data_IF_251540808996
#
_entry.id   IF_251540808996
#
_cell.length_a   1.000
_cell.length_b   1.000
_cell.length_c   1.000
_cell.angle_alpha   90.00
_cell.angle_beta   90.00
_cell.angle_gamma   90.00
#
_symmetry.space_group_name_H-M   'P 1'
#
loop_
_entity.id
_entity.type
_entity.pdbx_description
1 polymer ?
#
# COMPACT_ATOMS: atom_id res chain seq x y z
N UNK A 1 32.42 9.93 17.58
CA UNK A 1 32.65 9.68 16.65
C UNK A 1 31.20 9.81 15.70
N UNK A 2 30.42 10.48 15.61
CA UNK A 2 29.18 10.16 14.96
C UNK A 2 28.93 11.25 13.36
N UNK A 3 30.01 10.56 12.57
CA UNK A 3 29.64 11.69 11.04
C UNK A 3 29.26 10.67 10.07
N UNK A 4 28.57 10.84 9.41
CA UNK A 4 27.57 10.25 8.08
C UNK A 4 26.05 9.83 8.41
N UNK A 5 25.54 10.34 8.16
CA UNK A 5 24.67 10.72 7.33
C UNK A 5 23.52 12.00 7.02
N UNK A 6 24.14 13.01 6.63
CA UNK A 6 23.00 14.13 6.07
C UNK A 6 23.33 14.67 4.53
N UNK A 7 22.49 15.39 3.90
CA UNK A 7 22.60 15.43 2.69
C UNK A 7 22.69 14.94 1.46
N UNK A 8 21.29 14.25 1.40
CA UNK A 8 21.29 14.09 -0.14
C UNK A 8 19.31 13.98 -0.47
N UNK A 9 18.45 15.02 -0.27
CA UNK A 9 16.88 15.49 -0.42
C UNK A 9 16.12 17.16 -0.42
N UNK A 10 17.42 17.68 -0.91
CA UNK A 10 16.61 18.85 -1.66
C UNK A 10 16.05 18.59 -2.88
N UNK A 11 14.76 19.02 -3.68
CA UNK A 11 14.60 19.04 -4.77
C UNK A 11 15.72 19.83 -6.08
N UNK A 12 16.87 19.96 -5.85
CA UNK A 12 17.82 19.91 -6.01
C UNK A 12 18.58 18.75 -6.97
N UNK A 13 17.66 18.14 -7.72
CA UNK A 13 18.21 16.74 -8.15
C UNK A 13 18.78 16.57 -9.45
N UNK A 14 19.04 18.16 -9.80
CA UNK A 14 19.96 18.34 -11.35
C UNK A 14 21.36 18.23 -11.01
N UNK A 15 21.77 18.05 -10.07
CA UNK A 15 23.48 18.15 -9.83
C UNK A 15 24.21 16.68 -9.51
N UNK A 16 23.76 15.50 -9.27
CA UNK A 16 23.93 14.50 -8.35
C UNK A 16 24.71 13.40 -9.72
N UNK A 17 25.42 12.85 -9.72
CA UNK A 17 26.14 12.05 -10.27
C UNK A 17 25.54 10.74 -11.10
N UNK A 18 25.17 10.94 -12.27
CA UNK A 18 24.42 9.77 -12.92
C UNK A 18 23.87 8.50 -12.41
N UNK A 19 24.95 7.86 -11.48
CA UNK A 19 24.72 7.14 -11.10
C UNK A 19 23.49 6.66 -9.87
N UNK A 20 23.97 7.94 -8.98
CA UNK A 20 23.77 7.82 -7.70
C UNK A 20 21.59 8.98 -8.42
N UNK A 21 22.05 9.55 -8.90
CA UNK A 21 20.52 9.58 -9.57
C UNK A 21 19.40 8.37 -9.63
N UNK A 22 20.60 7.19 -10.37
CA UNK A 22 19.45 6.18 -10.91
C UNK A 22 18.96 5.66 -9.49
N UNK A 23 20.28 5.26 -8.45
CA UNK A 23 19.36 4.91 -7.40
C UNK A 23 18.76 5.67 -6.44
N UNK A 24 18.70 6.64 -6.44
CA UNK A 24 17.21 7.57 -5.89
C UNK A 24 16.18 7.26 -6.51
N UNK A 25 16.49 7.35 -7.95
CA UNK A 25 14.75 6.54 -8.55
C UNK A 25 14.82 5.26 -8.26
N UNK A 26 15.78 4.28 -8.30
CA UNK A 26 15.46 2.91 -8.28
C UNK A 26 14.30 2.76 -6.97
N UNK A 27 14.66 3.83 -5.60
CA UNK A 27 14.18 4.05 -4.32
C UNK A 27 13.17 4.45 -4.34
N UNK A 28 12.97 5.52 -5.02
CA UNK A 28 11.38 6.08 -5.12
C UNK A 28 10.68 5.22 -5.53
N UNK A 29 10.91 4.29 -6.79
CA UNK A 29 10.24 3.67 -7.53
C UNK A 29 9.34 2.29 -6.16
N UNK A 30 10.73 1.69 -5.78
CA UNK A 30 10.28 0.74 -4.52
C UNK A 30 9.32 1.28 -3.51
N UNK A 31 9.94 2.64 -3.12
CA UNK A 31 9.00 3.06 -2.25
C UNK A 31 7.33 3.07 -2.71
N UNK A 32 7.22 3.69 -3.69
CA UNK A 32 6.01 4.11 -4.74
C UNK A 32 5.15 2.55 -4.46
N UNK A 33 5.83 1.77 -4.71
CA UNK A 33 5.96 0.01 -5.16
C UNK A 33 4.95 -0.36 -3.81
N UNK A 34 5.80 -0.59 -2.52
CA UNK A 34 5.71 -0.61 -0.90
C UNK A 34 4.07 0.04 -0.65
N UNK A 35 4.29 1.39 -0.96
CA UNK A 35 3.01 2.41 -0.28
C UNK A 35 1.59 2.08 -1.47
N UNK A 36 1.90 1.40 -2.77
CA UNK A 36 0.38 0.86 -3.31
C UNK A 36 0.62 -0.45 -2.89
N UNK A 37 0.89 -1.71 -2.66
CA UNK A 37 1.39 -2.64 -2.59
C UNK A 37 0.47 -3.10 -0.77
N UNK A 38 0.09 -1.31 -0.25
CA UNK A 38 -0.41 -1.46 1.11
C UNK A 38 -2.40 -1.32 0.68
N UNK A 39 -2.66 -0.66 -0.39
CA UNK A 39 -3.70 -0.82 -0.71
C UNK A 39 -4.20 -2.07 -1.40
N UNK A 40 -3.04 -2.59 -2.18
CA UNK A 40 -3.61 -4.19 -2.51
C UNK A 40 -4.03 -5.31 -1.49
N UNK A 41 -3.23 -5.23 -0.71
CA UNK A 41 -3.34 -6.02 0.75
C UNK A 41 -4.35 -5.23 1.51
N UNK A 42 -4.92 -4.27 1.48
CA UNK A 42 -5.71 -3.73 2.57
C UNK A 42 -7.49 -4.47 1.80
N UNK A 43 -7.37 -4.08 -0.08
CA UNK A 43 -8.25 -5.12 -0.56
C UNK A 43 -8.55 -6.24 -0.38
N UNK A 44 -7.30 -7.29 -0.76
CA UNK A 44 -7.40 -8.40 -0.38
C UNK A 44 -8.16 -8.85 0.87
N UNK A 45 -7.56 -8.23 2.20
CA UNK A 45 -8.37 -8.00 3.54
C UNK A 45 -9.45 -7.92 3.23
N UNK A 46 -9.99 -6.86 3.16
CA UNK A 46 -11.88 -6.57 3.25
C UNK A 46 -12.41 -7.85 2.20
N UNK A 47 -11.86 -8.47 0.90
CA UNK A 47 -12.35 -9.31 0.66
C UNK A 47 -12.27 -11.06 0.96
N UNK A 48 -11.67 -11.00 1.69
CA UNK A 48 -11.32 -12.33 2.10
C UNK A 48 -12.26 -13.43 2.71
N UNK A 49 -13.53 -13.01 2.73
CA UNK A 49 -14.25 -13.92 2.60
C UNK A 49 -15.00 -14.64 1.67
N UNK A 50 -14.17 -14.21 0.33
CA UNK A 50 -14.26 -14.60 -1.11
C UNK A 50 -13.50 -15.47 -2.06
N UNK A 51 -12.26 -15.06 -0.97
CA UNK A 51 -11.10 -15.81 -1.22
C UNK A 51 -10.59 -17.57 -0.49
N UNK A 52 -9.95 -18.41 -1.27
CA UNK A 52 -9.37 -19.42 -0.80
C UNK A 52 -8.71 -19.13 0.11
N UNK A 53 -9.31 -20.17 1.86
CA UNK A 53 -8.98 -20.26 2.69
C UNK A 53 -7.25 -19.66 2.88
N UNK A 54 -6.54 -20.68 1.72
CA UNK A 54 -4.88 -20.29 2.14
C UNK A 54 -4.77 -19.06 2.02
N UNK A 55 -5.39 -18.05 1.55
CA UNK A 55 -5.08 -16.80 1.35
C UNK A 55 -5.24 -16.42 3.11
N UNK A 56 -6.28 -16.41 4.00
CA UNK A 56 -5.91 -16.18 5.28
C UNK A 56 -4.97 -17.20 5.93
N UNK A 57 -4.52 -18.52 5.67
CA UNK A 57 -3.85 -19.13 6.05
C UNK A 57 -2.53 -18.19 6.29
N UNK A 58 -1.97 -17.75 4.72
CA UNK A 58 -0.97 -17.23 4.70
C UNK A 58 -0.49 -15.40 4.84
N UNK A 59 -2.02 -15.02 4.79
CA UNK A 59 -2.29 -13.52 5.44
C UNK A 59 -1.66 -13.81 7.58
N UNK A 60 -2.22 -14.58 8.24
CA UNK A 60 -2.20 -14.92 9.42
C UNK A 60 -1.28 -15.73 9.94
N UNK A 61 -0.87 -16.96 9.32
CA UNK A 61 -0.17 -17.63 9.85
C UNK A 61 1.86 -17.92 9.28
N UNK A 62 1.84 -17.31 7.78
CA UNK A 62 2.65 -17.40 6.96
C UNK A 62 3.58 -16.14 7.03
N UNK A 63 2.62 -15.12 6.73
CA UNK A 63 3.37 -13.34 6.57
C UNK A 63 3.21 -12.61 8.07
N UNK A 64 2.27 -13.14 8.63
CA UNK A 64 2.44 -12.33 10.34
C UNK A 64 1.74 -10.85 9.50
N UNK A 65 0.62 -11.25 8.73
CA UNK A 65 0.49 -9.52 8.12
C UNK A 65 -0.56 -8.56 9.05
N UNK A 66 -0.95 -9.01 10.26
CA UNK A 66 -1.50 -7.99 11.48
C UNK A 66 0.00 -7.80 11.89
N UNK A 67 0.88 -8.21 12.32
CA UNK A 67 1.83 -7.82 13.16
C UNK A 67 2.84 -6.75 12.55
N UNK A 68 3.12 -7.13 10.63
CA UNK A 68 3.62 -6.24 9.77
C UNK A 68 3.25 -4.76 9.42
N UNK A 69 1.69 -4.80 9.36
CA UNK A 69 1.05 -3.60 9.80
C UNK A 69 1.06 -2.72 10.40
N UNK A 70 1.10 -3.45 12.09
CA UNK A 70 1.54 -2.98 13.01
C UNK A 70 2.83 -2.22 12.87
N UNK A 71 3.85 -3.24 12.85
CA UNK A 71 5.00 -2.37 12.28
C UNK A 71 5.23 -0.97 11.22
N UNK A 72 4.28 -0.98 10.27
CA UNK A 72 4.69 -0.03 9.77
C UNK A 72 3.51 1.26 10.50
N UNK A 73 2.98 1.02 10.88
CA UNK A 73 2.07 2.42 12.19
C UNK A 73 3.40 2.50 12.91
N UNK A 74 3.88 1.58 13.57
CA UNK A 74 5.13 2.42 14.62
C UNK A 74 5.88 2.93 13.56
N UNK A 75 6.49 2.70 12.74
CA UNK A 75 7.82 3.38 11.71
C UNK A 75 7.03 4.49 10.76
N UNK A 76 5.72 4.40 10.64
CA UNK A 76 5.29 6.05 9.76
C UNK A 76 5.99 6.06 8.30
N UNK A 77 6.11 5.02 7.03
CA UNK A 77 7.62 5.59 6.42
C UNK A 77 6.72 6.38 5.63
N UNK A 78 5.73 6.57 5.24
CA UNK A 78 5.14 8.11 4.49
C UNK A 78 5.16 9.28 5.57
N UNK A 79 5.64 9.38 6.35
CA UNK A 79 5.93 10.68 7.41
C UNK A 79 7.24 10.73 7.80
N UNK A 80 7.92 11.97 7.16
CA UNK A 80 9.48 12.27 7.34
C UNK A 80 9.49 13.89 8.02
N UNK A 81 10.50 13.83 9.22
CA UNK A 81 10.68 15.20 9.49
C UNK A 81 11.83 15.41 9.30
N UNK A 82 12.29 16.75 8.72
CA UNK A 82 13.71 17.26 8.07
C UNK A 82 14.50 17.68 8.97
N UNK A 83 16.24 18.10 8.97
CA UNK A 83 16.27 18.74 10.20
C UNK A 83 16.26 20.03 10.82
N UNK A 84 15.50 20.59 9.59
CA UNK A 84 14.83 22.18 10.45
C UNK A 84 13.29 21.61 10.96
N UNK A 85 13.25 20.86 11.35
CA UNK A 85 11.92 20.20 12.24
C UNK A 85 10.47 20.38 11.11
N UNK A 86 10.98 20.47 9.81
CA UNK A 86 9.58 20.49 9.10
C UNK A 86 9.07 19.09 8.37
N UNK A 87 7.37 19.16 8.61
CA UNK A 87 6.74 18.11 8.63
C UNK A 87 6.57 17.21 7.02
N UNK A 88 7.22 16.35 6.60
CA UNK A 88 6.84 15.95 5.40
C UNK A 88 5.90 14.67 5.34
N UNK A 89 4.47 14.64 4.52
CA UNK A 89 3.87 13.50 3.96
C UNK A 89 3.81 12.85 3.09
N UNK A 90 3.49 11.73 2.63
CA UNK A 90 4.29 11.20 1.46
C UNK A 90 2.31 11.03 0.85
N UNK A 91 1.84 11.23 -0.36
CA UNK A 91 0.68 11.61 -0.70
C UNK A 91 1.02 11.60 -2.64
N UNK A 92 -0.08 10.86 -3.15
CA UNK A 92 0.14 10.96 -4.72
C UNK A 92 1.58 10.51 -5.01
N UNK A 93 1.93 9.42 -4.94
CA UNK A 93 3.72 9.19 -4.96
C UNK A 93 4.75 10.58 -4.75
N UNK A 94 4.28 11.40 -4.27
CA UNK A 94 5.18 12.75 -3.98
C UNK A 94 5.43 12.66 -2.33
N UNK A 95 6.63 13.63 -2.02
CA UNK A 95 6.74 13.97 -0.24
C UNK A 95 6.02 15.71 -0.83
N UNK A 96 5.22 15.65 -0.10
CA UNK A 96 4.43 17.28 0.71
C UNK A 96 4.98 17.51 1.57
N UNK A 97 5.55 18.96 1.81
CA UNK A 97 5.63 19.37 3.38
C UNK A 97 4.01 19.83 3.67
N UNK A 98 3.89 19.59 5.05
CA UNK A 98 2.69 19.12 5.76
C UNK A 98 2.20 20.80 6.42
N UNK A 99 1.81 21.92 6.85
CA UNK A 99 1.26 23.06 7.50
C UNK A 99 1.27 22.58 9.39
N UNK A 100 1.55 23.41 10.07
CA UNK A 100 1.63 22.97 11.31
C UNK A 100 -0.29 22.37 12.11
N UNK A 101 -0.93 23.07 11.18
CA UNK A 101 -2.57 22.93 11.17
C UNK A 101 -3.04 21.84 10.95
N UNK A 102 -2.22 20.78 10.03
CA UNK A 102 -2.53 19.57 9.07
C UNK A 102 -2.14 18.56 9.31
N UNK A 103 -1.07 18.72 10.87
CA UNK A 103 -0.19 17.53 10.96
C UNK A 103 -0.69 16.62 11.22
N UNK A 104 -1.93 16.09 11.74
CA UNK A 104 -3.11 15.19 12.47
C UNK A 104 -3.87 14.80 11.12
N UNK A 105 -3.54 15.44 10.25
CA UNK A 105 -4.64 14.84 8.56
C UNK A 105 -4.00 13.36 8.52
N UNK A 106 -4.92 12.27 8.55
CA UNK A 106 -4.21 11.11 7.99
C UNK A 106 -4.29 10.83 6.97
N UNK A 107 -2.88 10.14 6.37
CA UNK A 107 -3.20 10.25 5.07
C UNK A 107 -3.80 8.98 4.32
N UNK A 108 -3.94 8.55 3.08
CA UNK A 108 -5.02 7.40 2.19
C UNK A 108 -4.07 6.42 2.94
N UNK A 109 -2.77 6.17 2.61
CA UNK A 109 -2.07 5.41 3.24
C UNK A 109 -1.97 4.58 4.55
N UNK A 110 -2.19 5.63 5.77
CA UNK A 110 -2.01 5.37 6.88
C UNK A 110 -3.79 4.89 7.61
N UNK A 111 -4.30 5.22 6.28
CA UNK A 111 -5.62 5.05 6.76
C UNK A 111 -5.79 3.41 6.11
N UNK A 112 -5.42 3.26 5.05
CA UNK A 112 -5.24 1.78 4.25
C UNK A 112 -4.86 0.79 5.11
N UNK A 113 -3.10 1.32 6.23
CA UNK A 113 -2.99 0.49 7.11
C UNK A 113 -3.76 -0.03 8.82
N UNK A 114 -4.73 1.15 9.08
CA UNK A 114 -5.60 1.16 9.97
C UNK A 114 -6.91 0.24 9.46
N UNK A 115 -7.17 0.78 8.44
CA UNK A 115 -8.31 -0.18 8.12
C UNK A 115 -7.95 -1.56 8.48
N UNK A 116 -6.91 -2.09 7.36
CA UNK A 116 -6.78 -3.75 7.22
C UNK A 116 -6.52 -3.80 8.68
N UNK A 117 -5.85 -3.54 9.11
CA UNK A 117 -6.00 -3.67 11.46
C UNK A 117 -6.76 -4.22 11.43
N UNK A 118 -7.86 -3.53 11.37
CA UNK A 118 -9.74 -3.09 11.89
C UNK A 118 -9.86 -4.32 11.26
N UNK A 119 -10.01 -4.55 10.49
CA UNK A 119 -10.45 -5.52 9.67
C UNK A 119 -9.94 -6.81 9.86
N UNK A 120 -8.96 -7.10 10.15
CA UNK A 120 -7.75 -8.66 10.58
C UNK A 120 -8.01 -9.15 12.23
N UNK A 121 -7.99 -7.59 12.70
CA UNK A 121 -8.18 -7.75 14.10
C UNK A 121 -9.42 -8.14 14.75
N UNK A 122 -10.56 -7.43 14.28
CA UNK A 122 -11.78 -7.77 14.35
C UNK A 122 -12.52 -8.81 13.53
N UNK A 123 -11.95 -9.28 12.89
CA UNK A 123 -12.78 -10.51 12.16
C UNK A 123 -12.43 -11.99 12.89
N UNK A 124 -14.25 -12.60 12.95
CA UNK A 124 -14.04 -13.50 13.65
C UNK A 124 -12.09 -14.76 13.35
N UNK A 125 -12.42 -15.16 12.13
CA UNK A 125 -11.02 -15.83 11.54
C UNK A 125 -9.51 -15.23 12.07
N UNK A 126 -9.60 -14.07 12.97
CA UNK A 126 -8.46 -13.96 13.97
C UNK A 126 -8.28 -14.64 14.85
N UNK A 127 -9.20 -15.15 15.71
CA UNK A 127 -9.06 -15.82 17.16
C UNK A 127 -8.96 -17.65 16.43
N UNK A 128 -9.65 -18.19 15.35
CA UNK A 128 -9.28 -19.45 14.75
C UNK A 128 -7.07 -19.39 14.32
N UNK A 129 -7.48 -18.04 13.59
CA UNK A 129 -6.39 -18.63 12.45
C UNK A 129 -4.87 -17.93 13.29
N UNK A 130 -5.07 -16.99 14.08
CA UNK A 130 -3.86 -15.77 14.84
C UNK A 130 -4.02 -15.95 15.99
N UNK A 131 -2.50 -16.31 16.82
CA UNK A 131 -2.51 -16.96 18.16
C UNK A 131 -1.93 -15.82 18.17
N UNK A 132 -2.18 -15.35 19.28
CA UNK A 132 -1.81 -13.75 19.87
C UNK A 132 -0.71 -13.99 21.27
N UNK A 133 0.24 -14.15 20.89
CA UNK A 133 1.33 -15.16 21.80
C UNK A 133 1.46 -13.47 22.40
N UNK A 134 2.88 -13.53 23.91
CA UNK A 134 3.19 -12.55 24.30
C UNK A 134 3.93 -11.45 23.66
N UNK A 135 5.04 -11.89 22.77
CA UNK A 135 5.49 -11.01 21.82
C UNK A 135 4.34 -10.57 20.86
N UNK A 136 3.36 -10.75 19.94
CA UNK A 136 2.69 -10.60 19.45
C UNK A 136 1.67 -9.25 20.18
N UNK A 137 1.24 -9.25 21.15
CA UNK A 137 0.68 -8.90 22.60
C UNK A 137 1.26 -7.70 22.69
N UNK A 138 2.61 -7.69 22.77
CA UNK A 138 3.38 -6.40 23.26
C UNK A 138 3.57 -5.21 22.03
N UNK A 139 3.68 -5.97 20.70
CA UNK A 139 3.30 -4.80 19.71
C UNK A 139 2.13 -4.19 19.34
N UNK A 140 1.20 -4.99 19.15
CA UNK A 140 -0.70 -5.21 19.11
C UNK A 140 -0.76 -3.88 20.17
N UNK A 141 -0.18 -3.53 21.05
CA UNK A 141 -0.14 -2.83 22.54
C UNK A 141 0.17 -1.50 22.56
N UNK A 142 0.93 -1.47 21.64
CA UNK A 142 2.27 -0.41 21.13
C UNK A 142 1.26 0.80 19.97
N UNK A 143 0.21 -0.29 19.47
CA UNK A 143 -0.82 0.71 18.33
C UNK A 143 -1.72 1.68 19.22
N UNK A 144 -2.11 1.42 21.02
CA UNK A 144 -2.42 2.10 21.57
C UNK A 144 -2.30 3.68 21.55
N UNK A 145 -1.20 4.13 21.57
CA UNK A 145 -0.39 5.15 21.74
C UNK A 145 -0.56 6.16 20.20
N UNK A 146 -1.00 5.27 19.10
CA UNK A 146 -1.02 5.56 18.07
C UNK A 146 -2.41 5.89 17.36
N UNK A 147 -3.63 5.40 18.52
CA UNK A 147 -5.13 5.81 18.39
C UNK A 147 -5.37 7.43 18.75
N UNK A 148 -4.75 8.12 18.58
CA UNK A 148 -5.31 9.34 18.98
C UNK A 148 -6.09 10.12 18.26
N UNK A 149 -7.32 10.66 19.13
CA UNK A 149 -8.65 11.51 19.07
C UNK A 149 -8.52 11.91 17.56
N UNK A 150 -7.46 13.03 17.15
CA UNK A 150 -7.76 13.23 15.90
C UNK A 150 -7.26 11.61 14.67
N UNK A 151 -7.13 11.10 15.10
CA UNK A 151 -6.87 9.80 14.17
C UNK A 151 -8.55 8.97 14.05
N UNK A 152 -9.10 9.13 15.56
CA UNK A 152 -10.08 8.39 16.17
C UNK A 152 -11.34 9.08 15.26
N UNK A 153 -11.39 10.21 15.05
CA UNK A 153 -12.14 11.45 14.52
C UNK A 153 -12.16 11.33 13.24
N UNK A 154 -11.25 11.41 12.41
CA UNK A 154 -11.23 11.05 11.01
C UNK A 154 -11.25 9.75 10.55
N UNK A 155 -10.94 8.73 11.07
CA UNK A 155 -11.40 7.49 11.08
C UNK A 155 -12.58 6.83 11.73
N UNK A 156 -13.86 7.22 12.48
CA UNK A 156 -14.09 6.40 13.22
C UNK A 156 -14.61 5.19 13.14
N UNK A 157 -14.47 4.07 12.35
CA UNK A 157 -14.24 2.41 12.60
C UNK A 157 -12.98 2.18 13.38
N UNK A 158 -12.33 3.09 13.92
CA UNK A 158 -11.11 2.18 14.78
C UNK A 158 -11.26 2.43 16.22
N UNK A 159 -12.36 3.00 17.02
CA UNK A 159 -12.96 3.21 18.17
C UNK A 159 -12.88 1.92 18.99
N UNK A 160 -14.00 1.18 17.62
CA UNK A 160 -13.89 -0.48 17.97
C UNK A 160 -12.55 -1.26 18.00
N UNK A 161 -11.57 -0.91 17.18
CA UNK A 161 -10.33 -1.25 17.37
C UNK A 161 -9.24 -0.97 18.17
N UNK A 162 -9.42 0.51 18.80
CA UNK A 162 -8.93 0.74 20.42
C UNK A 162 -9.67 -0.03 21.41
N UNK A 163 -10.47 -0.11 21.88
CA UNK A 163 -11.40 -0.81 22.62
C UNK A 163 -11.11 -2.39 22.35
N UNK A 164 -10.88 -3.38 21.55
CA UNK A 164 -10.30 -3.95 20.99
C UNK A 164 -8.54 -4.69 21.81
N UNK A 165 -8.10 -3.39 21.40
CA UNK A 165 -6.73 -3.28 22.36
C UNK A 165 -6.67 -3.21 23.45
N UNK A 166 -7.69 -2.32 24.29
CA UNK A 166 -7.61 -2.35 25.57
C UNK A 166 -8.32 -3.45 26.33
N UNK A 167 -8.89 -3.75 25.81
CA UNK A 167 -9.42 -5.34 26.13
C UNK A 167 -8.19 -6.18 26.20
N UNK A 168 -7.61 -6.45 25.39
CA UNK A 168 -6.57 -6.98 25.06
C UNK A 168 -5.53 -6.75 26.33
N UNK A 169 -5.24 -5.72 26.38
CA UNK A 169 -4.23 -5.12 27.52
C UNK A 169 -4.62 -5.70 28.98
N UNK A 170 -6.00 -5.84 29.54
CA UNK A 170 -6.52 -6.05 30.59
C UNK A 170 -6.75 -8.15 30.71
N UNK A 171 -6.74 -8.61 28.84
CA UNK A 171 -6.78 -10.17 29.40
C UNK A 171 -5.35 -11.01 29.60
N UNK A 172 -5.47 -11.77 30.77
CA UNK A 172 -4.02 -12.15 31.07
C UNK A 172 -3.65 -13.18 29.84
N UNK A 173 -2.70 -13.40 29.53
CA UNK A 173 -1.42 -13.71 28.53
C UNK A 173 -1.29 -15.34 28.90
N UNK A 174 -2.15 -16.01 29.54
CA UNK A 174 -2.11 -17.62 29.96
C UNK A 174 -3.50 -17.99 29.89
N UNK A 175 -4.71 -16.59 29.85
CA UNK A 175 -6.45 -17.13 29.76
C UNK A 175 -6.29 -16.84 27.71
N UNK A 176 -5.29 -16.11 26.98
CA UNK A 176 -4.97 -16.39 25.59
C UNK A 176 -4.40 -17.78 24.72
N UNK A 177 -4.09 -18.64 25.90
CA UNK A 177 -3.11 -19.90 25.52
C UNK A 177 -4.93 -20.89 25.97
N UNK A 178 -5.83 -20.46 26.50
CA UNK A 178 -6.68 -21.57 26.86
C UNK A 178 -7.56 -21.85 25.47
N UNK A 179 -7.38 -21.19 24.38
CA UNK A 179 -7.90 -21.97 23.76
C UNK A 179 -6.84 -22.84 23.36
N UNK A 180 -6.82 -24.65 23.49
CA UNK A 180 -6.32 -25.34 23.05
C UNK A 180 -6.96 -26.16 21.71
N UNK A 181 -7.58 -25.11 20.60
CA UNK A 181 -7.79 -24.88 19.49
C UNK A 181 -6.76 -25.29 19.04
N UNK A 182 -6.65 -27.04 18.27
CA UNK A 182 -5.62 -27.22 17.74
C UNK A 182 -6.05 -26.48 16.50
N UNK A 183 -5.04 -25.63 15.64
CA UNK A 183 -4.99 -25.30 14.47
C UNK A 183 -5.63 -25.92 13.33
N UNK A 184 -6.64 -25.75 12.62
CA UNK A 184 -7.56 -26.72 11.78
C UNK A 184 -6.69 -27.28 11.32
N UNK A 185 -6.71 -28.70 10.95
CA UNK A 185 -5.57 -29.10 9.59
C UNK A 185 -6.27 -28.86 8.26
N UNK A 186 -5.56 -27.90 7.47
CA UNK A 186 -5.68 -27.25 5.83
C UNK A 186 -5.31 -28.34 5.18
N UNK A 187 -6.06 -29.23 4.56
CA UNK A 187 -5.77 -29.97 2.93
C UNK A 187 -6.02 -29.18 1.91
N UNK A 188 -5.47 -27.98 1.10
CA UNK A 188 -5.64 -27.24 0.22
C UNK A 188 -4.86 -27.63 -1.26
N UNK A 189 -6.00 -28.11 -2.53
CA UNK A 189 -4.95 -27.71 -3.37
C UNK A 189 -4.35 -26.40 -3.99
N UNK A 190 -3.16 -26.27 -3.96
CA UNK A 190 -1.83 -25.02 -4.55
C UNK A 190 -1.78 -25.50 -6.07
N UNK A 191 -2.34 -24.18 -6.42
CA UNK A 191 -1.91 -24.41 -8.10
C UNK A 191 -0.46 -24.30 -8.44
N UNK A 192 0.61 -24.92 -8.89
CA UNK A 192 1.75 -24.90 -8.85
C UNK A 192 2.04 -24.09 -9.70
N UNK A 193 1.20 -22.74 -10.62
CA UNK A 193 1.68 -22.44 -11.70
C UNK A 193 2.74 -21.36 -11.55
N UNK A 194 2.95 -20.69 -10.86
CA UNK A 194 4.20 -19.66 -9.77
C UNK A 194 5.02 -20.69 -10.17
N UNK A 195 5.57 -21.67 -9.28
CA UNK A 195 6.62 -22.33 -9.46
C UNK A 195 6.27 -22.91 -10.72
N UNK A 196 6.11 -23.72 -11.34
CA UNK A 196 6.57 -23.68 -12.45
C UNK A 196 6.84 -22.42 -13.09
N UNK A 197 6.10 -21.78 -13.42
CA UNK A 197 6.65 -20.29 -14.02
C UNK A 197 8.34 -19.79 -13.55
N UNK A 198 8.67 -19.77 -12.00
CA UNK A 198 9.38 -19.65 -11.93
C UNK A 198 10.96 -20.35 -11.84
N UNK A 199 10.31 -21.73 -12.15
CA UNK A 199 11.15 -22.71 -12.16
C UNK A 199 11.74 -22.88 -13.92
N UNK A 200 10.90 -22.20 -15.22
CA UNK A 200 10.95 -22.41 -16.12
C UNK A 200 12.20 -21.53 -16.16
N UNK A 201 13.13 -22.19 -17.42
CA UNK A 201 14.59 -21.98 -17.24
C UNK A 201 15.06 -20.14 -17.01
N UNK A 202 15.29 -19.94 -16.08
CA UNK A 202 15.84 -18.53 -16.29
C UNK A 202 16.86 -17.89 -17.13
N UNK A 203 16.89 -19.19 -18.28
CA UNK A 203 17.57 -18.64 -19.90
C UNK A 203 16.84 -18.21 -20.66
N UNK A 204 15.73 -18.57 -20.57
CA UNK A 204 14.36 -17.67 -21.74
C UNK A 204 14.50 -16.36 -21.15
N UNK A 205 14.24 -16.14 -19.62
CA UNK A 205 14.00 -14.40 -19.59
C UNK A 205 15.76 -13.65 -19.63
N UNK A 206 16.53 -14.41 -19.93
CA UNK A 206 17.69 -13.56 -20.17
C UNK A 206 17.67 -13.55 -21.33
N UNK A 207 17.39 -14.50 -22.43
CA UNK A 207 17.19 -13.90 -23.74
C UNK A 207 16.44 -13.33 -24.45
N UNK A 208 15.12 -13.10 -23.80
CA UNK A 208 14.07 -12.03 -23.59
C UNK A 208 14.75 -10.75 -23.29
N UNK A 209 15.32 -10.48 -21.90
CA UNK A 209 16.26 -9.61 -21.91
C UNK A 209 17.06 -8.55 -22.16
N UNK A 210 18.37 -9.61 -22.88
CA UNK A 210 18.66 -9.37 -24.11
C UNK A 210 18.32 -8.48 -25.50
N UNK A 211 17.10 -9.53 -26.15
CA UNK A 211 16.28 -9.29 -27.13
C UNK A 211 15.66 -7.85 -27.00
N UNK A 212 15.04 -7.37 -25.86
CA UNK A 212 14.51 -6.24 -25.38
C UNK A 212 15.50 -4.79 -24.98
N UNK A 213 16.90 -5.34 -24.79
CA UNK A 213 17.80 -4.55 -24.25
C UNK A 213 18.10 -3.57 -26.09
N UNK A 214 18.05 -4.58 -27.01
CA UNK A 214 18.04 -4.16 -28.32
C UNK A 214 17.62 -3.41 -28.50
N UNK A 215 16.27 -4.05 -28.55
CA UNK A 215 14.99 -3.21 -28.76
C UNK A 215 15.11 -1.22 -28.34
N UNK A 216 15.41 -2.03 -26.59
CA UNK A 216 15.78 -0.41 -26.28
C UNK A 216 16.70 0.71 -26.51
N UNK A 217 17.82 0.02 -26.88
CA UNK A 217 19.55 0.35 -27.43
C UNK A 217 19.01 1.14 -28.41
N UNK A 218 18.12 0.93 -29.45
CA UNK A 218 17.55 1.27 -30.94
C UNK A 218 16.66 2.27 -30.89
N UNK A 219 15.71 2.44 -29.60
CA UNK A 219 14.73 3.24 -29.45
C UNK A 219 15.26 4.44 -28.54
N UNK A 220 16.25 4.64 -27.93
CA UNK A 220 17.20 5.41 -26.98
C UNK A 220 17.89 6.23 -28.34
N UNK A 221 18.44 5.49 -28.98
CA UNK A 221 19.69 5.88 -30.08
C UNK A 221 18.51 7.42 -31.16
N UNK A 222 17.41 6.28 -31.61
CA UNK A 222 16.66 7.30 -32.70
C UNK A 222 15.09 8.50 -31.67
N UNK A 223 15.63 8.74 -30.23
CA UNK A 223 14.75 9.77 -29.36
C UNK A 223 13.31 9.00 -29.25
N UNK A 224 13.01 8.34 -29.93
CA UNK A 224 11.93 6.98 -29.52
C UNK A 224 11.47 6.61 -28.33
N UNK A 225 12.46 6.77 -27.31
CA UNK A 225 12.19 6.20 -26.22
C UNK A 225 10.98 6.99 -25.26
N UNK A 226 11.19 8.40 -25.75
CA UNK A 226 10.35 9.31 -24.90
C UNK A 226 9.38 8.98 -25.71
N UNK A 227 8.76 9.00 -26.25
CA UNK A 227 7.19 8.92 -26.98
C UNK A 227 6.76 7.72 -26.83
N UNK A 228 7.74 6.35 -26.66
CA UNK A 228 7.04 4.64 -26.00
C UNK A 228 6.74 5.15 -24.36
N UNK A 229 7.58 6.08 -23.77
CA UNK A 229 7.21 6.56 -22.59
C UNK A 229 5.91 7.24 -21.93
N UNK A 230 5.58 7.94 -23.42
CA UNK A 230 4.48 8.57 -23.47
C UNK A 230 3.49 7.80 -23.59
N UNK A 231 3.40 7.12 -24.55
CA UNK A 231 2.10 5.97 -24.84
C UNK A 231 1.94 4.79 -23.74
N UNK A 232 3.04 4.73 -22.80
CA UNK A 232 2.55 3.79 -22.43
C UNK A 232 1.66 4.16 -21.16
N UNK A 233 2.34 5.50 -20.86
CA UNK A 233 1.73 6.69 -19.49
C UNK A 233 0.55 6.62 -20.04
N UNK A 234 -0.18 7.10 -21.12
CA UNK A 234 -1.60 7.41 -21.80
C UNK A 234 -1.90 6.35 -21.63
N UNK A 235 -1.76 4.80 -22.02
CA UNK A 235 -2.50 3.91 -22.49
C UNK A 235 -2.21 3.02 -20.48
N UNK A 236 -1.78 3.64 -19.40
CA UNK A 236 -2.25 3.45 -18.44
C UNK A 236 -3.32 4.21 -17.75
N UNK A 237 -3.59 5.96 -17.86
CA UNK A 237 -4.55 6.48 -18.14
C UNK A 237 -5.45 5.84 -18.01
N UNK A 238 -5.52 5.31 -19.67
CA UNK A 238 -6.93 4.84 -19.95
C UNK A 238 -7.08 3.41 -19.52
N UNK A 239 -6.55 2.94 -18.57
CA UNK A 239 -6.89 1.21 -18.12
C UNK A 239 -8.18 1.94 -16.89
N UNK A 240 -8.40 3.08 -16.09
CA UNK A 240 -9.49 3.15 -15.83
C UNK A 240 -10.86 3.70 -16.48
N UNK A 241 -11.00 4.25 -18.02
CA UNK A 241 -11.96 3.93 -18.66
C UNK A 241 -11.91 2.69 -19.49
N UNK A 242 -11.96 1.93 -18.99
CA UNK A 242 -12.56 0.05 -19.62
C UNK A 242 -13.13 -0.40 -19.10
N UNK A 243 -13.30 -0.02 -17.85
CA UNK A 243 -14.73 -0.50 -16.35
C UNK A 243 -15.45 0.98 -16.26
N UNK A 244 -15.15 2.52 -16.82
CA UNK A 244 -16.75 3.34 -16.09
C UNK A 244 -17.50 2.94 -17.60
N UNK A 245 -18.67 2.79 -17.23
CA UNK A 245 -20.09 3.31 -17.50
C UNK A 245 -19.62 4.64 -18.11
N UNK A 246 -19.50 4.94 -20.07
CA UNK A 246 -19.46 6.17 -20.07
C UNK A 246 -20.47 7.37 -19.66
N UNK A 247 -19.83 8.52 -19.02
CA UNK A 247 -20.76 9.33 -18.25
C UNK A 247 -22.08 10.03 -19.53
N UNK A 248 -23.14 9.89 -18.64
CA UNK A 248 -24.57 10.15 -19.44
C UNK A 248 -24.54 11.84 -19.11
N UNK A 249 -25.07 11.99 -20.47
CA UNK A 249 -25.08 14.00 -19.96
C UNK A 249 -26.60 13.93 -19.13
N UNK A 250 -26.29 14.89 -18.44
CA UNK A 250 -27.32 14.90 -17.32
C UNK A 250 -28.55 15.55 -17.91
N UNK A 251 -28.54 16.42 -19.02
CA UNK A 251 -30.15 16.90 -20.08
C UNK A 251 -30.20 15.83 -20.91
N UNK A 252 -29.32 15.05 -21.88
CA UNK A 252 -30.22 14.01 -23.03
C UNK A 252 -29.60 13.00 -22.74
N UNK A 253 -29.12 12.40 -21.61
CA UNK A 253 -28.74 11.07 -21.27
C UNK A 253 -28.02 10.14 -22.41
N UNK A 254 -27.48 10.75 -23.30
CA UNK A 254 -26.53 10.23 -24.64
C UNK A 254 -25.03 10.57 -23.46
N UNK A 255 -23.83 9.68 -24.31
CA UNK A 255 -22.52 9.76 -23.90
C UNK A 255 -22.09 11.14 -23.74
N UNK A 256 -21.28 11.43 -22.56
CA UNK A 256 -20.98 12.88 -22.27
C UNK A 256 -19.46 13.18 -22.49
N UNK A 257 -19.34 13.97 -23.14
CA UNK A 257 -17.58 14.25 -23.51
C UNK A 257 -16.77 15.55 -23.00
N UNK A 258 -18.00 16.01 -21.31
CA UNK A 258 -17.25 17.23 -20.95
C UNK A 258 -17.99 17.38 -19.62
N UNK A 259 -17.07 17.74 -18.66
CA UNK A 259 -17.93 17.99 -17.22
C UNK A 259 -17.90 19.20 -17.26
N UNK A 260 -18.84 19.56 -16.09
CA UNK A 260 -18.97 20.74 -15.41
C UNK A 260 -17.97 21.55 -15.03
N UNK A 261 -17.61 23.06 -15.52
CA UNK A 261 -15.75 23.42 -15.21
C UNK A 261 -16.18 23.81 -14.11
N UNK A 262 -17.44 24.30 -13.01
CA UNK A 262 -17.51 24.63 -11.57
C UNK A 262 -17.75 23.37 -10.76
N UNK A 263 -17.95 22.81 -10.86
CA UNK A 263 -18.33 21.68 -10.07
C UNK A 263 -17.73 20.20 -10.11
N UNK A 264 -17.08 19.83 -11.68
CA UNK A 264 -16.66 18.57 -11.97
C UNK A 264 -17.32 17.02 -11.65
N UNK A 265 -18.83 17.22 -11.31
CA UNK A 265 -19.76 16.14 -10.53
C UNK A 265 -20.75 15.92 -11.87
N UNK A 266 -21.17 17.08 -12.86
CA UNK A 266 -21.82 16.69 -13.90
C UNK A 266 -21.11 17.11 -15.42
N UNK A 267 -21.70 15.79 -16.09
CA UNK A 267 -21.84 15.26 -17.50
C UNK A 267 -22.27 16.09 -18.00
N UNK A 268 -22.04 16.52 -19.50
CA UNK A 268 -22.89 16.98 -20.12
C UNK A 268 -21.56 16.43 -21.91
N UNK A 269 -22.97 16.26 -22.79
CA UNK A 269 -22.45 16.14 -24.05
C UNK A 269 -22.42 17.44 -24.96
N UNK A 270 -22.39 18.53 -24.79
CA UNK A 270 -22.15 19.84 -25.52
C UNK A 270 -22.04 20.86 -24.26
N UNK A 271 -21.93 22.14 -24.71
CA UNK A 271 -21.75 23.60 -23.82
C UNK A 271 -23.37 23.71 -23.56
#
# INVERSE_FOLDING_TARGET
>A
MHHCTADIWSDDVEDLPLLDNLKNKEKNIAFDIGTRSVSVIRFLIETLADLPLSVTTRIYDKHDVPLLLCQLVNVSPWTRTDDKGRLFKYVDSKWNQIAASDRHVVTVTEGQVWLALRHLLLDERCQTHYEIDACRRSHLLKLQCHLSEPVLDQISPLAELKYFLSRLEIMDPSSTRATDSKKPFILEVVTDYRSSLADQPRKYFKKLAKNQLEVFDSLLRDGGAVDLAKDMAAAYETLDQVDAESAKCGNCGEVAKRFCSRCKLEYYCGR
#
